data_IF_781575755666
#
_entry.id   IF_781575755666
#
_cell.length_a   1.000
_cell.length_b   1.000
_cell.length_c   1.000
_cell.angle_alpha   90.00
_cell.angle_beta   90.00
_cell.angle_gamma   90.00
#
_symmetry.space_group_name_H-M   'P 1'
#
loop_
_entity.id
_entity.type
_entity.pdbx_description
1 polymer ?
#
# COMPACT_ATOMS: atom_id res chain seq x y z
N UNK A 1 -13.90 25.54 10.60
CA UNK A 1 -12.64 24.24 10.09
C UNK A 1 -12.71 23.18 10.78
N UNK A 2 -14.15 22.06 10.43
CA UNK A 2 -13.96 20.95 11.05
C UNK A 2 -12.52 20.03 11.35
N UNK A 3 -11.47 19.86 12.00
CA UNK A 3 -10.62 19.36 11.91
C UNK A 3 -10.92 17.84 11.53
N UNK A 4 -10.61 17.09 9.97
CA UNK A 4 -11.46 15.65 9.97
C UNK A 4 -10.49 14.63 11.19
N UNK A 5 -11.23 14.30 11.14
CA UNK A 5 -10.65 12.97 12.07
C UNK A 5 -9.36 12.10 11.36
N UNK A 6 -8.57 12.09 11.40
CA UNK A 6 -7.70 11.04 10.82
C UNK A 6 -7.98 9.83 10.75
N UNK A 7 -8.45 9.31 9.91
CA UNK A 7 -8.47 7.62 10.04
C UNK A 7 -7.46 7.20 10.01
N UNK A 8 -7.14 6.22 10.65
CA UNK A 8 -6.15 5.08 10.57
C UNK A 8 -6.38 3.88 10.19
N UNK A 9 -5.93 3.15 9.09
CA UNK A 9 -6.10 1.57 9.09
C UNK A 9 -5.19 1.35 10.18
N UNK A 10 -5.65 0.53 10.26
CA UNK A 10 -4.66 -1.01 11.49
C UNK A 10 -4.54 -1.62 10.25
N UNK A 11 -2.58 -1.68 10.11
CA UNK A 11 -2.15 -2.84 9.16
C UNK A 11 -1.75 -3.58 10.19
N UNK A 12 -1.72 -5.41 9.25
CA UNK A 12 -1.51 -6.57 10.38
C UNK A 12 -0.02 -7.19 9.20
N UNK A 13 0.04 -5.90 8.65
CA UNK A 13 1.99 -6.74 7.99
C UNK A 13 2.70 -7.53 8.50
N UNK A 14 3.53 -8.75 8.19
CA UNK A 14 5.06 -9.04 8.91
C UNK A 14 5.54 -7.91 9.77
N UNK A 15 5.88 -6.62 8.98
CA UNK A 15 6.67 -5.71 9.61
C UNK A 15 6.56 -5.53 11.04
N UNK A 16 5.98 -5.91 11.36
CA UNK A 16 5.58 -5.97 13.26
C UNK A 16 4.57 -7.06 13.72
N UNK A 17 4.65 -7.79 15.07
CA UNK A 17 4.44 -9.04 15.37
C UNK A 17 3.44 -8.30 15.98
N UNK A 18 2.95 -7.12 16.36
CA UNK A 18 1.38 -6.55 16.69
C UNK A 18 0.62 -5.43 16.05
N UNK A 19 -0.46 -5.52 15.96
CA UNK A 19 -1.09 -5.09 14.80
C UNK A 19 -1.10 -2.85 14.77
N UNK A 20 -0.84 -3.22 14.11
CA UNK A 20 0.13 -1.38 13.74
C UNK A 20 -0.85 -0.25 13.10
N UNK A 21 -0.42 1.12 13.06
CA UNK A 21 -1.12 1.51 11.94
C UNK A 21 -0.48 1.58 10.29
N UNK A 22 -1.41 1.57 9.61
CA UNK A 22 -0.76 1.67 7.90
C UNK A 22 -0.07 3.04 7.85
N UNK A 23 1.27 2.64 7.05
CA UNK A 23 2.48 3.74 6.71
C UNK A 23 3.58 4.47 7.40
N UNK A 24 3.05 3.74 8.60
CA UNK A 24 4.23 3.54 9.94
C UNK A 24 5.15 2.82 10.01
N UNK A 25 6.54 3.38 10.38
CA UNK A 25 7.59 3.00 10.32
C UNK A 25 8.07 2.04 9.36
N UNK A 26 8.32 0.97 9.52
CA UNK A 26 8.06 -0.46 8.65
C UNK A 26 7.33 -0.65 7.33
N UNK A 27 6.07 -0.81 7.89
CA UNK A 27 5.25 -0.72 7.24
C UNK A 27 4.91 0.29 6.08
N UNK A 28 5.34 -0.19 5.20
CA UNK A 28 5.59 0.51 3.70
C UNK A 28 4.00 -0.08 2.64
N UNK A 29 3.07 -0.59 3.33
CA UNK A 29 2.16 -1.88 2.42
C UNK A 29 2.55 -2.57 0.94
N UNK A 30 3.94 -3.06 1.14
CA UNK A 30 4.23 -3.94 0.54
C UNK A 30 3.60 -4.88 0.35
N UNK A 31 2.57 -5.70 1.99
CA UNK A 31 2.24 -6.62 1.80
C UNK A 31 0.65 -6.75 0.92
N UNK A 32 0.26 -5.56 0.66
CA UNK A 32 -1.05 -5.39 -0.46
C UNK A 32 -0.34 -5.72 -1.58
N UNK A 33 0.69 -5.31 -2.16
CA UNK A 33 1.07 -5.43 -3.36
C UNK A 33 1.00 -6.53 -3.82
N UNK A 34 2.26 -7.62 -2.58
CA UNK A 34 2.02 -8.69 -2.74
C UNK A 34 0.66 -9.49 -2.87
N UNK A 35 -0.13 -9.51 -2.14
CA UNK A 35 -1.86 -10.14 -2.19
C UNK A 35 -1.89 -9.78 -3.42
N UNK A 36 -1.79 -8.51 -4.37
CA UNK A 36 -2.60 -8.46 -5.74
C UNK A 36 -1.88 -8.26 -6.87
N UNK A 37 -0.86 -8.68 -6.96
CA UNK A 37 0.25 -8.58 -7.78
C UNK A 37 0.15 -9.56 -8.90
N UNK A 38 -0.29 -8.95 -9.56
CA UNK A 38 -0.59 -9.79 -11.03
C UNK A 38 -2.83 -9.50 -11.15
N UNK A 39 -3.41 -8.98 -10.51
CA UNK A 39 -4.25 -8.57 -10.63
C UNK A 39 -4.97 -7.72 -11.59
N UNK A 40 -6.37 -6.93 -11.22
CA UNK A 40 -7.16 -6.35 -12.27
C UNK A 40 -6.05 -5.18 -12.92
N UNK A 41 -5.69 -4.58 -11.85
CA UNK A 41 -4.62 -3.49 -11.66
C UNK A 41 -3.60 -3.31 -12.54
N UNK A 42 -3.20 -4.30 -12.19
CA UNK A 42 -1.88 -4.92 -12.97
C UNK A 42 -1.61 -4.46 -14.47
N UNK A 43 -2.71 -5.32 -15.13
CA UNK A 43 -3.12 -4.98 -16.35
C UNK A 43 -2.41 -3.96 -17.36
N UNK A 44 -3.20 -2.59 -16.56
CA UNK A 44 -3.00 -1.51 -17.08
C UNK A 44 -2.18 -0.82 -16.26
N UNK A 45 -1.13 -1.26 -15.06
CA UNK A 45 -0.40 -0.78 -14.65
C UNK A 45 1.32 -0.35 -15.15
N UNK A 46 1.90 0.75 -15.31
CA UNK A 46 2.52 1.43 -15.54
C UNK A 46 4.26 0.51 -15.54
N UNK A 47 4.11 0.82 -14.01
CA UNK A 47 5.10 -0.41 -12.64
C UNK A 47 5.09 -1.82 -13.16
N UNK A 48 3.97 -2.27 -14.13
CA UNK A 48 4.10 -3.81 -14.26
C UNK A 48 4.99 -4.42 -15.52
N UNK A 49 6.53 -4.53 -15.56
CA UNK A 49 6.91 -4.34 -16.86
C UNK A 49 7.32 -5.44 -16.70
N UNK A 50 6.87 -7.07 -17.49
CA UNK A 50 7.94 -8.10 -17.35
C UNK A 50 7.78 -8.19 -15.49
N UNK A 51 6.66 -8.39 -14.91
CA UNK A 51 6.87 -8.29 -13.25
C UNK A 51 6.30 -7.04 -12.49
N UNK A 52 6.20 -7.23 -11.65
CA UNK A 52 6.03 -6.02 -10.86
C UNK A 52 7.19 -5.23 -9.97
N UNK A 53 7.47 -3.66 -10.11
CA UNK A 53 8.76 -3.22 -10.00
C UNK A 53 8.42 -3.00 -8.42
N UNK A 54 8.04 -2.86 -8.15
CA UNK A 54 7.43 -2.30 -6.27
C UNK A 54 8.33 -3.87 -5.78
N UNK A 55 7.37 -4.76 -6.16
CA UNK A 55 8.45 -6.15 -5.67
C UNK A 55 9.78 -6.50 -5.83
N UNK A 56 9.91 -6.21 -6.96
CA UNK A 56 11.75 -5.99 -7.74
C UNK A 56 12.12 -4.77 -6.78
N UNK A 57 12.14 -3.94 -6.14
CA UNK A 57 12.40 -2.84 -4.75
C UNK A 57 13.03 -1.88 -6.14
N UNK A 58 12.80 -1.43 -7.28
CA UNK A 58 13.15 -0.48 -8.02
C UNK A 58 11.99 0.39 -7.66
N UNK A 59 10.58 0.33 -7.42
CA UNK A 59 9.51 1.46 -6.83
C UNK A 59 8.96 1.17 -6.04
N UNK A 60 8.75 2.31 -4.83
CA UNK A 60 7.85 2.30 -3.64
C UNK A 60 6.74 1.88 -3.65
N UNK A 61 6.09 0.79 -2.41
CA UNK A 61 5.37 0.26 -2.51
C UNK A 61 3.61 1.94 -2.41
N UNK A 62 4.49 2.52 -2.54
CA UNK A 62 3.26 4.01 -1.88
C UNK A 62 2.69 4.05 -3.86
N UNK A 63 3.74 4.07 -4.63
CA UNK A 63 3.59 4.18 -6.09
C UNK A 63 2.52 3.05 -6.18
N UNK A 64 2.19 1.73 -5.71
CA UNK A 64 0.89 0.88 -6.56
C UNK A 64 -0.29 1.36 -6.60
N UNK A 65 -0.85 1.37 -7.87
CA UNK A 65 -2.59 1.35 -7.68
C UNK A 65 -3.06 0.72 -6.64
N UNK A 66 -2.65 -1.00 -5.69
CA UNK A 66 -3.54 -1.27 -4.87
C UNK A 66 -3.24 -0.64 -3.43
N UNK A 67 -2.24 -0.32 -3.45
CA UNK A 67 -1.76 0.63 -2.25
C UNK A 67 -2.38 1.92 -2.06
N UNK A 68 -2.88 2.75 -3.51
CA UNK A 68 -3.14 4.28 -3.19
C UNK A 68 -4.61 3.51 -3.11
N UNK A 69 -5.48 2.95 -3.52
CA UNK A 69 -6.92 2.52 -3.64
C UNK A 69 -6.90 2.41 -2.16
N UNK A 70 -6.43 1.35 -1.77
CA UNK A 70 -6.25 1.55 -0.11
C UNK A 70 -6.29 2.53 0.91
N UNK A 71 -5.27 3.44 0.31
CA UNK A 71 -5.24 4.78 1.32
C UNK A 71 -6.19 5.86 0.95
N UNK A 72 -7.00 5.35 -0.26
CA UNK A 72 -8.19 6.41 -1.03
C UNK A 72 -9.25 5.96 0.18
N UNK A 73 -9.04 4.69 -0.20
CA UNK A 73 -10.88 4.11 0.46
C UNK A 73 -10.64 4.12 2.16
N UNK A 74 -9.36 3.89 3.07
CA UNK A 74 -9.13 4.33 4.23
C UNK A 74 -8.77 5.59 4.57
N UNK A 75 -9.11 6.43 3.68
CA UNK A 75 -8.51 7.88 4.08
C UNK A 75 -7.28 8.35 4.57
N UNK A 76 -6.10 7.60 4.30
CA UNK A 76 -5.28 7.26 5.59
C UNK A 76 -4.23 8.41 5.34
N UNK A 77 -3.91 9.79 5.83
CA UNK A 77 -2.90 10.07 5.91
C UNK A 77 -1.41 10.05 6.22
N UNK A 78 -0.53 9.30 5.14
CA UNK A 78 0.64 9.49 5.33
C UNK A 78 1.18 10.67 5.71
#
# INVERSE_FOLDING_TARGET
>A
MTKKKRHQATCRCQAYDFPHRFGGGLCTGIQIVEENVGGNLCQHCYLFNGGCEVLKGQESPRECAYVQEFIEYHEVKL
#
